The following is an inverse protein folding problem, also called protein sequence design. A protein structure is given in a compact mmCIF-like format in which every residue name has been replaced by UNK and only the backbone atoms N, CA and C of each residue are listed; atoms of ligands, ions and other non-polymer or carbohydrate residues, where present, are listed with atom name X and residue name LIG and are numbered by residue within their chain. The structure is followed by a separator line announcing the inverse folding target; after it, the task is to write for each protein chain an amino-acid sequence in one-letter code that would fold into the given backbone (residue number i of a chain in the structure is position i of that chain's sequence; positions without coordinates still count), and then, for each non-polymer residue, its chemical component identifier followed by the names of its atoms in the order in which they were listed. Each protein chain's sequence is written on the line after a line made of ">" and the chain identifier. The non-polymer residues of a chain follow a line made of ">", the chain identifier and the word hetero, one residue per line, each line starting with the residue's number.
data_IF_309109284349
#
_entry.id   IF_309109284349
#
_cell.length_a   1.000
_cell.length_b   1.000
_cell.length_c   1.000
_cell.angle_alpha   90.00
_cell.angle_beta   90.00
_cell.angle_gamma   90.00
#
_symmetry.space_group_name_H-M   'P 1'
#
loop_
_entity.id
_entity.type
_entity.pdbx_description
1 polymer ?
#
# COMPACT_ATOMS: atom_id res chain seq x y z
N UNK A 1 7.18 11.63 -14.78
CA UNK A 1 6.06 10.98 -15.66
C UNK A 1 5.84 9.41 -15.94
N UNK A 2 7.56 9.18 -16.48
CA UNK A 2 7.66 8.07 -16.97
C UNK A 2 7.55 6.56 -16.15
N UNK A 3 7.28 6.80 -14.97
CA UNK A 3 7.34 5.79 -14.15
C UNK A 3 5.88 5.05 -13.67
N UNK A 4 5.17 6.19 -13.80
CA UNK A 4 3.36 5.70 -14.06
C UNK A 4 2.94 4.84 -15.35
N UNK A 5 3.38 5.47 -16.34
CA UNK A 5 3.26 4.56 -17.41
C UNK A 5 3.75 3.24 -17.84
N UNK A 6 4.66 2.67 -17.13
CA UNK A 6 5.65 1.56 -16.86
C UNK A 6 4.86 0.79 -15.85
N UNK A 7 3.99 1.08 -15.02
CA UNK A 7 3.12 0.44 -14.11
C UNK A 7 1.72 -0.25 -14.68
N UNK A 8 1.14 0.84 -15.68
CA UNK A 8 0.17 0.28 -16.32
C UNK A 8 0.51 -0.60 -17.54
N UNK A 9 1.61 -0.78 -18.12
CA UNK A 9 1.92 -1.48 -19.37
C UNK A 9 2.40 -2.84 -18.49
N UNK A 10 2.68 -3.31 -17.32
CA UNK A 10 3.63 -4.33 -16.19
C UNK A 10 2.48 -4.93 -16.06
N UNK A 11 1.19 -4.45 -15.59
CA UNK A 11 0.22 -4.78 -15.38
C UNK A 11 -0.68 -5.28 -16.66
N UNK A 12 -0.76 -4.94 -17.44
CA UNK A 12 -1.29 -5.53 -18.92
C UNK A 12 -0.64 -6.58 -19.17
N UNK A 13 0.29 -6.97 -18.84
CA UNK A 13 1.55 -8.19 -19.36
C UNK A 13 1.10 -9.06 -18.15
N UNK A 14 1.05 -9.05 -16.52
CA UNK A 14 0.47 -9.63 -15.90
C UNK A 14 -1.04 -10.23 -16.00
N UNK A 15 -1.68 -9.50 -16.39
CA UNK A 15 -3.17 -9.62 -17.10
C UNK A 15 -3.16 -10.96 -17.76
N UNK A 16 -2.68 -10.42 -19.30
CA UNK A 16 -2.66 -11.03 -20.55
C UNK A 16 -1.84 -12.55 -19.96
N UNK A 17 -1.25 -12.75 -19.54
CA UNK A 17 -0.32 -14.26 -19.14
C UNK A 17 -1.25 -14.89 -18.45
N UNK A 18 -2.05 -14.23 -17.13
CA UNK A 18 -3.56 -15.14 -16.50
C UNK A 18 -4.68 -15.28 -17.47
N UNK A 19 -5.06 -14.22 -18.89
CA UNK A 19 -6.12 -14.29 -19.93
C UNK A 19 -5.86 -16.05 -20.48
N UNK A 20 -4.45 -15.70 -20.69
CA UNK A 20 -3.65 -16.68 -21.96
C UNK A 20 -4.05 -18.20 -21.02
N UNK A 21 -4.20 -18.14 -19.17
CA UNK A 21 -4.39 -19.26 -18.61
C UNK A 21 -5.92 -19.76 -18.90
N UNK A 22 -6.98 -18.63 -18.95
CA UNK A 22 -8.71 -19.07 -18.56
C UNK A 22 -8.90 -19.29 -20.01
N UNK A 23 -8.15 -18.61 -21.18
CA UNK A 23 -8.97 -18.77 -22.63
C UNK A 23 -8.64 -20.06 -23.15
N UNK A 24 -9.84 -20.72 -23.11
CA UNK A 24 -10.12 -22.12 -24.34
C UNK A 24 -10.04 -21.76 -25.45
N UNK A 25 -10.49 -20.67 -25.98
CA UNK A 25 -10.77 -20.35 -27.70
C UNK A 25 -9.74 -20.10 -28.61
N UNK A 26 -9.28 -20.94 -29.12
CA UNK A 26 -8.08 -21.33 -29.90
C UNK A 26 -7.76 -20.61 -31.27
N UNK A 27 -8.93 -19.68 -31.45
CA UNK A 27 -9.10 -18.53 -32.97
C UNK A 27 -8.80 -17.34 -32.53
N UNK A 28 -8.88 -17.00 -31.13
CA UNK A 28 -8.80 -15.64 -30.89
C UNK A 28 -7.21 -15.02 -31.29
N UNK A 29 -7.09 -14.08 -31.42
CA UNK A 29 -5.44 -13.55 -32.03
C UNK A 29 -5.08 -12.27 -31.32
N UNK A 30 -6.27 -11.77 -30.90
CA UNK A 30 -6.32 -10.50 -29.43
C UNK A 30 -7.04 -10.56 -28.68
N UNK A 31 -7.07 -10.10 -27.06
CA UNK A 31 -7.75 -10.04 -26.10
C UNK A 31 -8.08 -8.50 -25.92
N UNK A 32 -8.71 -8.08 -26.29
CA UNK A 32 -9.07 -6.54 -25.71
C UNK A 32 -9.73 -6.67 -23.89
N UNK A 33 -9.43 -6.02 -22.69
CA UNK A 33 -9.79 -6.17 -21.52
C UNK A 33 -10.16 -5.03 -21.55
N UNK A 34 -11.69 -4.26 -21.37
CA UNK A 34 -12.27 -3.10 -21.05
C UNK A 34 -12.33 -3.45 -19.29
N UNK A 35 -12.07 -2.62 -18.43
CA UNK A 35 -12.58 -2.49 -17.33
C UNK A 35 -11.87 -1.31 -16.34
N UNK A 36 -11.99 -1.23 -15.24
CA UNK A 36 -11.87 -0.09 -14.35
C UNK A 36 -10.71 -0.43 -13.39
N UNK A 37 -9.30 0.03 -12.72
CA UNK A 37 -8.64 0.15 -11.85
C UNK A 37 -8.45 -1.56 -11.28
N UNK A 38 -8.92 -2.45 -11.79
CA UNK A 38 -8.50 -4.18 -11.31
C UNK A 38 -7.85 -4.07 -10.15
N UNK A 39 -8.51 -3.47 -9.19
CA UNK A 39 -7.98 -3.53 -7.74
C UNK A 39 -8.81 -4.78 -7.25
N UNK A 40 -8.13 -5.75 -6.90
CA UNK A 40 -8.80 -6.82 -6.51
C UNK A 40 -8.16 -8.08 -6.28
N UNK A 41 -7.67 -8.60 -4.91
CA UNK A 41 -7.15 -9.74 -4.53
C UNK A 41 -7.71 -10.93 -5.56
N UNK A 42 -9.14 -11.09 -5.18
CA UNK A 42 -9.73 -11.93 -5.97
C UNK A 42 -9.59 -12.77 -7.24
N UNK A 43 -9.08 -11.37 -8.13
CA UNK A 43 -8.75 -11.95 -9.38
C UNK A 43 -7.30 -12.55 -9.38
N UNK A 44 -6.52 -11.88 -8.56
CA UNK A 44 -5.18 -12.12 -8.63
C UNK A 44 -4.40 -13.53 -7.45
N UNK A 45 -5.50 -13.76 -6.79
CA UNK A 45 -4.71 -14.17 -5.49
C UNK A 45 -3.87 -15.42 -5.74
N UNK A 46 -4.68 -16.57 -6.95
CA UNK A 46 -3.84 -17.24 -7.07
C UNK A 46 -2.95 -17.81 -7.89
N UNK A 47 -2.26 -16.35 -8.56
CA UNK A 47 -1.51 -16.13 -9.54
C UNK A 47 -0.37 -15.16 -8.58
N UNK A 48 -0.46 -15.15 -7.32
CA UNK A 48 -0.13 -14.12 -6.73
C UNK A 48 1.53 -14.20 -6.51
N UNK A 49 1.92 -15.57 -6.74
CA UNK A 49 3.61 -16.06 -6.95
C UNK A 49 4.25 -15.51 -8.26
N UNK A 50 3.70 -15.88 -9.22
CA UNK A 50 3.99 -15.57 -10.28
C UNK A 50 4.21 -13.98 -10.89
N UNK A 51 2.92 -13.27 -10.62
CA UNK A 51 3.16 -11.46 -10.76
C UNK A 51 3.95 -11.15 -9.79
N UNK A 52 4.42 -11.39 -8.44
CA UNK A 52 5.56 -11.58 -7.49
C UNK A 52 6.62 -11.82 -8.21
N UNK A 53 7.22 -12.47 -9.21
CA UNK A 53 7.88 -13.27 -9.69
C UNK A 53 8.47 -12.12 -10.80
N UNK A 54 7.35 -12.05 -11.78
CA UNK A 54 7.30 -10.95 -12.60
C UNK A 54 7.68 -9.31 -12.09
N UNK A 55 7.25 -9.11 -10.83
CA UNK A 55 7.47 -7.43 -10.61
C UNK A 55 8.27 -7.34 -9.44
N UNK A 56 9.59 -7.59 -9.70
CA UNK A 56 10.49 -7.65 -8.91
C UNK A 56 11.13 -6.04 -9.25
N UNK A 57 11.33 -5.21 -7.97
CA UNK A 57 12.57 -4.00 -8.12
C UNK A 57 13.73 -4.55 -8.62
N UNK A 58 13.86 -3.22 -9.36
CA UNK A 58 15.36 -3.40 -10.09
C UNK A 58 16.20 -3.08 -9.31
N UNK A 59 17.89 -3.51 -9.17
CA UNK A 59 18.80 -3.78 -8.42
C UNK A 59 18.81 -1.77 -7.92
N UNK A 60 18.80 -1.10 -8.83
CA UNK A 60 19.22 0.50 -8.53
C UNK A 60 18.57 1.06 -7.16
N UNK A 61 16.79 0.65 -7.74
CA UNK A 61 15.92 1.27 -6.48
C UNK A 61 15.92 0.29 -5.28
N UNK A 62 16.40 -1.15 -5.27
CA UNK A 62 16.64 -1.72 -4.02
C UNK A 62 17.78 -1.64 -3.19
N UNK A 63 18.83 -0.76 -3.94
CA UNK A 63 19.98 -0.26 -3.52
C UNK A 63 19.56 1.42 -2.83
N UNK A 64 18.82 1.92 -3.34
CA UNK A 64 18.49 3.33 -2.73
C UNK A 64 17.54 3.24 -2.02
N UNK A 65 16.41 2.23 -1.92
CA UNK A 65 15.76 1.96 -0.70
C UNK A 65 16.25 1.66 0.39
N UNK A 66 17.39 0.62 0.43
CA UNK A 66 18.21 -0.17 1.53
C UNK A 66 18.71 0.68 1.94
N UNK A 67 19.42 0.99 1.69
CA UNK A 67 20.47 3.23 2.02
C UNK A 67 19.33 3.87 2.89
N UNK A 68 18.17 4.03 2.04
CA UNK A 68 17.13 5.09 3.01
C UNK A 68 16.81 4.53 4.16
N UNK A 69 16.78 3.02 4.18
CA UNK A 69 16.06 2.23 5.41
C UNK A 69 16.78 2.48 6.26
N UNK A 70 17.94 1.90 5.92
CA UNK A 70 19.23 1.74 6.92
C UNK A 70 19.65 3.42 7.97
N UNK A 71 19.33 4.42 6.75
CA UNK A 71 19.70 5.82 7.06
C UNK A 71 18.38 6.65 8.26
N UNK A 72 17.13 5.59 8.27
CA UNK A 72 16.01 6.32 8.60
C UNK A 72 15.58 5.69 9.51
N UNK A 73 15.63 3.94 9.53
CA UNK A 73 15.49 3.61 10.93
C UNK A 73 17.05 3.03 11.57
N UNK A 74 18.21 2.67 11.35
CA UNK A 74 19.35 2.75 11.92
C UNK A 74 19.00 1.30 12.50
N UNK A 75 18.94 0.96 13.92
CA UNK A 75 19.00 0.35 14.94
C UNK A 75 17.49 -0.49 15.05
N UNK A 76 16.46 0.09 14.73
CA UNK A 76 15.17 0.21 15.16
C UNK A 76 14.46 -1.20 14.42
N UNK A 77 14.34 -1.97 15.29
CA UNK A 77 13.38 -3.48 15.03
C UNK A 77 12.28 -3.35 15.33
N UNK A 78 11.84 -2.58 15.40
CA UNK A 78 10.01 -2.29 16.12
C UNK A 78 9.50 -3.04 14.43
N UNK A 79 8.18 -3.31 14.94
CA UNK A 79 7.46 -3.49 13.76
C UNK A 79 6.83 -2.26 13.03
N UNK A 80 7.41 -2.52 11.73
CA UNK A 80 7.03 -1.01 10.96
C UNK A 80 5.63 -1.32 10.24
N UNK A 81 4.86 -0.54 11.32
CA UNK A 81 3.56 -0.32 10.74
C UNK A 81 3.40 1.05 9.48
N UNK A 82 3.18 0.58 8.02
CA UNK A 82 2.99 1.39 6.89
C UNK A 82 1.89 2.56 7.13
N UNK A 83 1.68 3.45 6.42
CA UNK A 83 0.56 4.45 6.16
C UNK A 83 0.72 4.92 4.82
N UNK A 84 0.13 4.55 4.04
CA UNK A 84 0.05 5.22 2.67
C UNK A 84 -1.06 6.72 2.42
N UNK A 85 -0.27 7.65 2.58
CA UNK A 85 -1.06 8.87 1.96
C UNK A 85 -1.43 9.40 0.38
N UNK A 86 -2.43 9.54 0.16
CA UNK A 86 -2.85 10.20 -1.27
C UNK A 86 -3.98 11.33 -0.94
N UNK A 87 -3.64 12.44 -1.61
CA UNK A 87 -4.26 13.99 -1.67
C UNK A 87 -4.36 14.13 -3.10
N UNK A 88 -3.70 14.82 -3.74
CA UNK A 88 -3.81 15.87 -4.36
C UNK A 88 -4.53 15.84 -5.95
N UNK A 89 -4.43 14.85 -6.15
CA UNK A 89 -5.35 14.68 -7.49
C UNK A 89 -6.73 13.77 -7.07
N UNK A 90 -6.70 13.39 -6.43
CA UNK A 90 -7.94 13.05 -5.38
C UNK A 90 -9.19 14.01 -4.77
N UNK A 91 -8.26 14.93 -4.41
CA UNK A 91 -9.27 16.19 -3.75
C UNK A 91 -9.74 17.03 -5.40
N UNK A 92 -9.45 16.55 -6.00
CA UNK A 92 -9.99 16.81 -7.51
C UNK A 92 -11.07 16.49 -8.27
N UNK A 93 -11.13 14.82 -7.96
CA UNK A 93 -11.86 14.42 -8.73
C UNK A 93 -13.23 13.40 -7.74
N UNK A 94 -13.05 13.81 -6.34
CA UNK A 94 -14.09 13.24 -5.68
C UNK A 94 -13.72 11.54 -5.07
N UNK A 95 -12.64 11.56 -5.52
CA UNK A 95 -12.03 10.11 -4.93
C UNK A 95 -11.70 10.12 -3.38
N UNK A 96 -12.15 9.04 -3.03
CA UNK A 96 -11.69 8.72 -1.47
C UNK A 96 -10.23 9.03 -0.95
N UNK A 97 -9.78 10.24 -0.77
CA UNK A 97 -8.92 11.03 -0.45
C UNK A 97 -8.48 10.68 1.24
N UNK A 98 -7.26 10.55 1.20
CA UNK A 98 -6.58 10.87 2.99
C UNK A 98 -6.76 11.66 3.53
N UNK A 99 -7.87 11.62 4.50
CA UNK A 99 -8.43 13.01 5.45
C UNK A 99 -8.51 12.44 6.76
N UNK A 100 -7.43 13.79 7.25
CA UNK A 100 -7.33 13.33 9.13
C UNK A 100 -8.02 12.89 9.67
N UNK A 101 -9.74 13.21 9.67
CA UNK A 101 -10.40 12.49 10.33
C UNK A 101 -10.81 11.18 10.54
N UNK A 102 -10.24 10.35 9.15
CA UNK A 102 -10.20 8.97 8.87
C UNK A 102 -8.55 8.66 9.34
N UNK A 103 -7.91 9.16 8.88
CA UNK A 103 -6.30 8.77 9.00
C UNK A 103 -5.90 8.48 10.47
N UNK A 104 -6.10 9.94 11.83
CA UNK A 104 -5.70 9.60 12.58
C UNK A 104 -6.52 8.43 13.97
N UNK A 105 -7.97 7.97 13.81
CA UNK A 105 -8.55 7.42 14.60
C UNK A 105 -7.92 5.43 13.52
N UNK A 106 -8.12 5.94 12.26
CA UNK A 106 -7.66 4.65 11.44
C UNK A 106 -6.37 3.94 12.26
N UNK A 107 -5.46 4.67 12.39
CA UNK A 107 -4.20 4.55 12.34
C UNK A 107 -3.83 4.03 14.02
N UNK A 108 -4.77 4.71 14.76
CA UNK A 108 -4.92 4.19 16.04
C UNK A 108 -5.60 2.98 16.52
N UNK A 109 -6.33 2.59 15.54
CA UNK A 109 -7.54 1.51 15.57
C UNK A 109 -6.57 0.54 15.54
N UNK A 110 -5.92 0.76 14.18
CA UNK A 110 -4.54 -0.47 13.89
C UNK A 110 -4.12 -1.03 14.48
N UNK A 111 -3.09 0.34 15.30
CA UNK A 111 -2.47 0.04 16.40
C UNK A 111 -2.85 -0.72 17.66
N UNK A 112 -3.96 -0.15 18.17
CA UNK A 112 -4.84 -1.73 19.36
C UNK A 112 -4.81 -3.09 18.91
N UNK A 113 -5.11 -3.01 17.31
CA UNK A 113 -5.03 -3.93 16.64
C UNK A 113 -4.17 -5.41 16.79
N UNK A 114 -2.81 -4.81 16.37
CA UNK A 114 -1.68 -5.28 16.36
C UNK A 114 -1.15 -5.29 17.78
N UNK A 115 -1.58 -4.66 18.46
CA UNK A 115 -1.01 -5.03 20.10
C UNK A 115 -2.27 -6.22 20.56
N UNK A 116 -3.38 -6.17 20.48
CA UNK A 116 -4.03 -7.19 21.41
C UNK A 116 -4.23 -8.53 20.41
N UNK A 117 -4.41 -8.43 19.07
CA UNK A 117 -4.63 -9.32 18.14
C UNK A 117 -3.94 -10.13 17.61
N UNK A 118 -2.67 -9.34 17.41
CA UNK A 118 -1.56 -9.60 17.10
C UNK A 118 -0.05 -10.14 17.61
N UNK A 119 -0.36 -9.63 19.14
CA UNK A 119 0.61 -9.76 19.95
C UNK A 119 1.80 -9.03 19.70
N UNK A 120 1.69 -7.92 18.98
CA UNK A 120 3.11 -6.85 18.40
C UNK A 120 3.12 -5.73 19.43
N UNK A 121 4.23 -5.49 20.35
CA UNK A 121 4.20 -4.67 21.35
C UNK A 121 5.11 -3.26 21.17
N UNK A 122 6.25 -3.30 20.03
CA UNK A 122 6.89 -2.68 19.93
C UNK A 122 6.53 -2.21 18.23
N UNK A 123 6.26 -0.97 18.18
CA UNK A 123 5.68 -0.35 16.57
C UNK A 123 6.40 0.95 16.21
N UNK A 124 6.68 1.16 15.19
CA UNK A 124 6.78 2.52 14.58
C UNK A 124 5.79 2.31 13.57
N UNK A 125 5.10 3.71 13.71
CA UNK A 125 4.29 3.95 12.28
C UNK A 125 5.59 4.82 11.67
N UNK A 126 5.12 4.60 9.72
CA UNK A 126 6.03 4.76 9.00
C UNK A 126 5.06 5.42 7.81
N UNK A 127 4.62 6.56 7.39
CA UNK A 127 3.69 7.38 6.85
C UNK A 127 4.85 7.53 5.40
N UNK A 128 3.59 7.02 4.34
CA UNK A 128 4.59 7.03 2.74
C UNK A 128 3.63 8.35 2.25
N UNK A 129 4.34 9.30 1.60
CA UNK A 129 3.74 10.13 0.29
C UNK A 129 3.02 11.20 1.70
N UNK A 130 3.03 10.98 2.78
CA UNK A 130 2.71 12.44 3.47
C UNK A 130 3.52 13.64 3.58
N UNK A 131 2.91 14.76 2.41
CA UNK A 131 3.38 15.88 2.31
C UNK A 131 3.32 16.82 3.65
N UNK A 132 4.35 18.17 3.53
CA UNK A 132 4.99 18.35 4.97
C UNK A 132 3.57 19.45 5.17
N UNK A 133 2.05 19.86 4.35
CA UNK A 133 1.15 20.35 4.93
C UNK A 133 0.28 19.15 5.34
N UNK A 134 0.11 18.31 5.15
CA UNK A 134 -0.53 17.24 5.41
C UNK A 134 -0.52 16.47 6.99
N UNK A 135 0.77 16.21 6.85
CA UNK A 135 2.34 15.88 7.95
C UNK A 135 1.70 16.67 9.02
N UNK A 136 1.49 18.33 8.78
CA UNK A 136 1.50 19.38 10.06
C UNK A 136 0.10 18.96 10.51
N UNK A 137 -0.99 18.97 9.62
CA UNK A 137 -2.53 18.77 9.67
C UNK A 137 -2.72 17.30 10.84
N UNK A 138 -1.73 16.07 10.40
CA UNK A 138 -2.24 14.80 11.47
C UNK A 138 -1.45 15.16 12.51
N UNK A 139 -0.71 16.41 13.11
CA UNK A 139 -0.36 16.51 14.18
C UNK A 139 0.46 15.54 15.32
N UNK A 140 1.23 15.19 14.24
CA UNK A 140 1.69 13.53 14.94
C UNK A 140 2.46 13.56 16.11
N UNK A 141 2.85 14.60 17.28
CA UNK A 141 3.45 14.62 17.75
C UNK A 141 1.88 14.56 19.12
N UNK A 142 1.24 14.95 19.04
CA UNK A 142 -0.01 14.83 19.75
C UNK A 142 -0.64 13.40 19.71
N UNK A 143 -0.92 13.21 17.83
CA UNK A 143 -1.83 11.89 17.92
C UNK A 143 -1.15 10.70 17.97
N UNK A 144 0.19 10.38 17.28
CA UNK A 144 0.54 9.22 17.37
C UNK A 144 1.69 9.20 18.32
N UNK A 145 2.85 10.35 18.21
CA UNK A 145 4.04 9.70 19.25
C UNK A 145 3.99 9.34 21.30
N UNK A 146 2.44 9.31 21.73
CA UNK A 146 2.17 8.75 22.76
C UNK A 146 1.49 7.30 22.56
N UNK A 147 1.85 6.74 21.55
CA UNK A 147 1.22 5.24 21.04
C UNK A 147 2.32 4.62 20.55
N UNK A 148 3.26 5.40 19.71
CA UNK A 148 4.39 4.69 18.86
C UNK A 148 5.81 4.83 19.19
N UNK A 149 6.41 4.05 19.25
CA UNK A 149 7.69 3.89 19.32
C UNK A 149 8.53 5.12 18.77
N UNK A 150 8.07 5.33 17.16
CA UNK A 150 8.51 6.20 16.62
C UNK A 150 8.07 6.60 15.36
N UNK A 151 7.60 7.47 14.95
CA UNK A 151 6.49 7.68 13.50
C UNK A 151 7.56 8.73 12.69
N UNK A 152 7.69 8.13 11.69
CA UNK A 152 8.90 8.51 10.23
C UNK A 152 7.91 9.09 9.61
N UNK A 153 8.27 10.02 9.03
CA UNK A 153 7.61 11.11 7.22
C UNK A 153 8.68 9.82 6.29
N UNK A 154 8.56 9.04 5.70
CA UNK A 154 9.27 8.39 4.45
C UNK A 154 8.99 9.23 3.41
N UNK A 155 10.43 9.70 2.93
CA UNK A 155 10.58 10.76 1.76
C UNK A 155 11.19 10.27 0.86
N UNK A 156 11.17 9.47 -0.03
CA UNK A 156 12.23 8.43 -1.04
C UNK A 156 12.04 9.72 -2.01
N UNK A 157 12.92 9.44 -3.39
CA UNK A 157 12.99 10.14 -4.20
C UNK A 157 12.17 9.85 -5.56
N UNK A 158 11.52 8.91 -5.74
CA UNK A 158 10.64 8.48 -6.76
C UNK A 158 9.52 7.67 -6.04
N UNK A 159 8.33 7.75 -7.15
CA UNK A 159 7.31 6.37 -6.86
C UNK A 159 7.33 5.34 -6.81
N UNK A 160 8.79 4.56 -7.54
CA UNK A 160 8.91 2.98 -7.92
C UNK A 160 9.87 2.87 -6.47
N UNK A 161 10.49 4.17 -5.83
CA UNK A 161 11.33 3.53 -4.50
C UNK A 161 9.74 3.67 -3.57
N UNK A 162 9.27 4.41 -3.42
CA UNK A 162 8.25 4.89 -2.78
C UNK A 162 7.14 3.42 -2.42
N UNK A 163 6.97 2.83 -3.75
CA UNK A 163 6.58 1.12 -3.73
C UNK A 163 7.50 0.17 -3.46
N UNK A 164 8.50 0.24 -4.18
CA UNK A 164 9.06 -0.80 -3.26
C UNK A 164 9.87 -0.67 -2.15
N UNK A 165 9.60 0.58 -1.08
CA UNK A 165 10.11 0.46 0.13
C UNK A 165 8.97 0.39 1.10
N UNK A 166 7.60 0.42 0.42
CA UNK A 166 6.40 -0.02 1.29
C UNK A 166 5.98 -1.80 1.17
N UNK A 167 6.77 -2.39 -0.20
CA UNK A 167 6.42 -3.67 0.08
C UNK A 167 7.49 -4.32 0.43
N UNK A 168 8.89 -3.96 0.78
CA UNK A 168 10.10 -4.54 1.14
C UNK A 168 10.28 -4.34 3.13
N UNK A 169 9.50 -2.87 3.65
CA UNK A 169 10.37 -2.51 5.04
C UNK A 169 9.02 -2.18 5.83
N UNK A 170 7.48 -2.74 5.22
CA UNK A 170 6.15 -2.92 5.72
C UNK A 170 5.89 -3.92 6.71
N UNK A 171 5.79 -4.15 7.87
CA UNK A 171 4.85 -5.84 8.54
C UNK A 171 3.67 -5.53 8.87
N UNK A 172 2.73 -4.05 8.18
CA UNK A 172 1.51 -3.97 8.43
C UNK A 172 0.97 -3.25 7.77
N UNK A 173 0.02 -2.57 7.20
CA UNK A 173 0.05 -1.76 6.09
C UNK A 173 -1.61 -0.97 6.10
N UNK A 174 -1.77 -0.07 6.05
CA UNK A 174 -2.69 1.08 6.17
C UNK A 174 -2.86 2.10 4.88
N UNK A 175 -4.07 1.04 4.17
CA UNK A 175 -4.49 1.85 2.91
C UNK A 175 -5.60 3.42 3.00
N UNK A 176 -5.02 4.07 3.37
CA UNK A 176 -5.87 5.46 3.60
C UNK A 176 -6.88 5.83 2.50
N UNK A 177 -6.13 5.88 1.69
CA UNK A 177 -6.95 6.34 0.46
C UNK A 177 -7.57 5.11 -0.52
N UNK A 178 -8.58 4.61 0.21
CA UNK A 178 -8.70 3.08 -0.77
C UNK A 178 -9.37 3.13 -1.96
N UNK A 179 -9.69 4.25 -2.41
CA UNK A 179 -9.51 4.33 -4.48
C UNK A 179 -8.20 4.03 -4.97
N UNK A 180 -6.74 4.23 -4.11
CA UNK A 180 -5.56 4.39 -4.84
C UNK A 180 -4.92 2.92 -5.31
N UNK A 181 -4.87 2.98 -6.28
CA UNK A 181 -4.07 1.57 -7.36
C UNK A 181 -2.60 1.66 -6.90
N UNK A 182 -2.26 2.62 -6.36
CA UNK A 182 -0.89 2.49 -5.86
C UNK A 182 -0.57 2.01 -4.59
N UNK A 183 -1.74 2.66 -3.91
CA UNK A 183 -1.58 1.96 -2.69
C UNK A 183 -1.67 0.54 -2.43
N UNK A 184 -2.41 -0.40 -3.14
CA UNK A 184 -2.94 -1.16 -3.14
C UNK A 184 -1.98 -2.01 -4.23
N UNK A 185 -1.24 -1.62 -4.76
CA UNK A 185 -0.24 -2.26 -5.51
C UNK A 185 1.16 -2.54 -4.59
N UNK A 186 1.21 -1.36 -3.72
CA UNK A 186 2.43 -1.44 -2.79
C UNK A 186 2.06 -2.23 -1.59
N UNK A 187 0.71 -2.60 -1.19
CA UNK A 187 0.28 -3.50 -0.13
C UNK A 187 0.31 -4.81 -1.16
N UNK A 188 -0.17 -4.89 -2.21
CA UNK A 188 -0.37 -6.35 -2.92
C UNK A 188 1.19 -6.88 -2.88
N UNK A 189 2.35 -6.40 -3.42
CA UNK A 189 3.78 -6.51 -3.42
C UNK A 189 4.04 -6.67 -2.71
N UNK A 190 3.83 -6.50 -0.94
CA UNK A 190 4.31 -6.75 0.11
C UNK A 190 4.63 -8.18 0.38
N UNK A 191 4.81 -8.82 1.73
CA UNK A 191 5.05 -10.43 2.41
C UNK A 191 3.50 -10.63 2.37
N UNK A 192 3.20 -11.56 2.02
CA UNK A 192 1.78 -12.47 2.01
C UNK A 192 1.07 -12.60 3.13
N UNK A 193 1.68 -12.54 4.14
CA UNK A 193 1.21 -12.74 5.32
C UNK A 193 1.28 -11.20 6.40
N UNK A 194 1.86 -10.17 5.43
CA UNK A 194 1.08 -8.75 5.81
C UNK A 194 0.21 -8.26 6.20
N UNK A 195 -0.07 -7.86 7.49
CA UNK A 195 -2.00 -7.43 7.62
C UNK A 195 -1.77 -6.42 6.90
N UNK A 196 -3.03 -6.03 5.91
CA UNK A 196 -3.44 -4.99 4.82
C UNK A 196 -4.48 -4.12 5.32
N UNK A 197 -4.52 -2.91 6.05
CA UNK A 197 -6.47 -1.99 6.69
C UNK A 197 -6.19 -0.73 5.49
N UNK A 198 -7.38 -1.13 5.23
CA UNK A 198 -8.10 0.00 3.96
C UNK A 198 -9.58 0.61 4.28
N UNK A 199 -9.75 1.69 3.88
CA UNK A 199 -10.87 2.70 4.10
C UNK A 199 -12.23 1.66 3.56
N UNK A 200 -13.43 0.84 4.07
CA UNK A 200 -14.22 0.63 3.48
C UNK A 200 -15.28 0.95 2.61
N UNK A 201 -15.34 2.19 2.41
CA UNK A 201 -16.09 3.42 1.48
C UNK A 201 -16.39 2.58 -0.45
N UNK A 202 -14.93 1.96 -0.65
CA UNK A 202 -14.93 1.83 -1.73
C UNK A 202 -14.65 0.34 -2.48
N UNK A 203 -14.40 -0.36 -1.58
CA UNK A 203 -14.40 -2.11 -1.19
C UNK A 203 -15.10 -2.51 -0.17
N UNK A 204 -16.52 -2.59 0.23
CA UNK A 204 -17.09 -3.45 1.40
C UNK A 204 -16.65 -4.64 1.45
N UNK A 205 -16.55 -5.55 2.21
CA UNK A 205 -15.78 -6.76 2.35
C UNK A 205 -14.26 -7.35 2.47
N UNK A 206 -13.72 -7.62 3.53
CA UNK A 206 -12.19 -7.97 3.78
C UNK A 206 -11.95 -9.50 3.27
N UNK A 207 -10.52 -9.87 3.66
CA UNK A 207 -10.16 -11.26 3.78
C UNK A 207 -9.79 -11.75 4.98
N UNK A 208 -8.78 -12.70 5.11
CA UNK A 208 -7.83 -13.04 6.19
C UNK A 208 -6.36 -11.91 6.73
N UNK A 209 -6.41 -11.60 5.41
CA UNK A 209 -4.62 -10.56 5.53
C UNK A 209 -5.35 -8.98 4.82
N UNK A 210 -6.86 -9.09 4.73
CA UNK A 210 -7.35 -7.99 3.81
C UNK A 210 -8.44 -7.62 5.34
N UNK A 211 -8.05 -6.07 5.91
CA UNK A 211 -8.94 -5.74 7.22
C UNK A 211 -9.65 -4.61 6.36
N UNK A 212 -11.13 -4.79 6.36
CA UNK A 212 -11.83 -3.36 5.85
C UNK A 212 -11.85 -2.26 7.23
N UNK A 213 -12.21 -1.56 7.00
CA UNK A 213 -12.10 -0.54 8.31
C UNK A 213 -13.14 0.59 7.44
N UNK A 214 -14.69 0.16 8.76
CA UNK A 214 -15.44 1.51 8.23
C UNK A 214 -15.61 2.39 9.37
N UNK A 215 -16.21 2.95 8.97
CA UNK A 215 -16.03 4.15 9.89
C UNK A 215 -18.06 4.97 9.42
N UNK A 216 -18.93 4.78 10.38
CA UNK A 216 -20.23 5.65 9.74
C UNK A 216 -19.94 6.50 10.31
N UNK A 217 -19.81 7.98 9.43
CA UNK A 217 -20.02 9.24 10.23
C UNK A 217 -20.70 9.39 10.82
#
# INVERSE_FOLDING_TARGET
>A
MKALNDLHLVLIAALIQILKSIIHDSNATWLLLNGHYYQSYKYFHEFRNEIRAIFEFGPKVMTAINKYASDIFGNDKSHKFCVHIRRDDFLQHRNLESRTYFVVPAVLRVFKFLQRESGVHNVSAVFIGAKPDFWDALNVTQNFSPHFDTVYNARLSSRGEDMAFGATYCDSFLISASGSTFGWWMAYLGNTAMPVFYNGQAFPNGSRTWHCLTYRA
#
